data_IF_873385883931
#
_entry.id   IF_873385883931
#
_cell.length_a   1.000
_cell.length_b   1.000
_cell.length_c   1.000
_cell.angle_alpha   90.00
_cell.angle_beta   90.00
_cell.angle_gamma   90.00
#
_symmetry.space_group_name_H-M   'P 1'
#
loop_
_entity.id
_entity.type
_entity.pdbx_description
1 polymer ?
#
# COMPACT_ATOMS: atom_id res chain seq x y z
N UNK A 1 14.80 32.03 11.21
CA UNK A 1 13.93 32.11 12.17
C UNK A 1 12.84 31.02 11.29
N UNK A 2 13.00 30.13 11.67
CA UNK A 2 12.19 29.08 11.21
C UNK A 2 10.56 29.85 11.32
N UNK A 3 9.44 29.91 10.29
CA UNK A 3 8.30 30.46 10.43
C UNK A 3 8.00 28.99 10.95
N UNK A 4 7.02 29.20 12.47
CA UNK A 4 6.29 27.97 13.09
C UNK A 4 5.19 28.41 12.49
N UNK A 5 4.75 27.18 11.49
CA UNK A 5 3.33 27.26 10.66
C UNK A 5 2.63 26.63 11.85
N UNK A 6 2.18 27.41 12.83
CA UNK A 6 1.33 27.42 14.15
C UNK A 6 0.04 26.33 13.57
N UNK A 7 -0.78 26.95 12.79
CA UNK A 7 -2.53 26.86 11.95
C UNK A 7 -2.21 25.57 11.23
N UNK A 8 -1.13 24.49 10.58
CA UNK A 8 -1.77 23.71 10.01
C UNK A 8 -2.80 22.97 10.15
N UNK A 9 -3.65 22.25 9.14
CA UNK A 9 -4.78 21.47 9.02
C UNK A 9 -4.22 19.92 8.65
N UNK A 10 -5.01 18.83 9.28
CA UNK A 10 -4.53 17.99 8.40
C UNK A 10 -6.42 17.06 8.04
N UNK A 11 -6.27 16.96 6.60
CA UNK A 11 -7.28 16.26 6.30
C UNK A 11 -7.13 14.60 6.56
N UNK A 12 -7.86 14.25 7.52
CA UNK A 12 -8.06 12.75 7.62
C UNK A 12 -9.17 12.25 6.65
N UNK A 13 -8.42 11.27 5.83
CA UNK A 13 -9.70 10.82 4.95
C UNK A 13 -9.63 8.80 5.24
N UNK A 14 -10.86 8.49 5.54
CA UNK A 14 -11.15 7.43 5.94
C UNK A 14 -12.34 6.82 4.70
N UNK A 15 -11.82 5.87 3.70
CA UNK A 15 -13.11 5.23 3.05
C UNK A 15 -13.44 4.22 4.34
N UNK A 16 -15.12 4.28 4.17
CA UNK A 16 -15.46 3.33 4.89
C UNK A 16 -16.19 2.44 4.02
N UNK A 17 -16.38 1.17 3.80
CA UNK A 17 -17.68 0.04 3.72
C UNK A 17 -17.46 -0.94 4.08
N UNK A 18 -19.05 -1.40 4.96
CA UNK A 18 -19.00 -2.57 5.69
C UNK A 18 -18.35 -2.67 6.84
N UNK A 19 -17.88 -1.19 7.04
CA UNK A 19 -17.12 -1.12 8.76
C UNK A 19 -17.83 -0.80 10.00
N UNK A 20 -18.82 -1.10 9.96
CA UNK A 20 -19.84 -0.94 11.70
C UNK A 20 -18.86 -1.63 12.32
N UNK A 21 -18.60 -2.71 12.52
CA UNK A 21 -17.60 -3.03 13.59
C UNK A 21 -16.69 -2.67 14.05
N UNK A 22 -15.81 -1.87 13.21
CA UNK A 22 -14.65 -1.53 13.77
C UNK A 22 -14.58 0.41 13.31
N UNK A 23 -15.84 1.02 12.93
CA UNK A 23 -15.63 2.22 12.25
C UNK A 23 -15.15 3.24 13.43
N UNK A 24 -16.04 2.73 14.46
CA UNK A 24 -16.43 3.36 15.65
C UNK A 24 -14.82 3.74 16.12
N UNK A 25 -13.84 2.65 16.06
CA UNK A 25 -12.73 3.40 16.81
C UNK A 25 -11.39 3.89 15.97
N UNK A 26 -12.16 3.75 14.74
CA UNK A 26 -11.05 4.43 13.86
C UNK A 26 -11.27 6.22 14.33
N UNK A 27 -12.93 6.30 14.20
CA UNK A 27 -13.10 7.70 14.51
C UNK A 27 -12.84 8.40 15.50
N UNK A 28 -12.92 7.33 16.65
CA UNK A 28 -12.47 8.07 18.15
C UNK A 28 -11.11 8.05 18.23
N UNK A 29 -10.39 7.57 17.70
CA UNK A 29 -8.94 7.83 17.59
C UNK A 29 -8.36 9.15 16.86
N UNK A 30 -9.16 9.95 16.14
CA UNK A 30 -9.22 11.25 15.55
C UNK A 30 -9.52 12.48 16.31
N UNK A 31 -10.84 11.97 17.01
CA UNK A 31 -11.10 12.62 18.39
C UNK A 31 -10.57 12.41 19.17
N UNK A 32 -9.39 11.65 19.58
CA UNK A 32 -8.76 11.40 20.72
C UNK A 32 -7.36 12.93 21.02
N UNK A 33 -6.98 13.01 19.35
CA UNK A 33 -5.67 13.61 19.38
C UNK A 33 -5.20 14.41 19.97
N UNK A 34 -4.38 14.73 20.79
CA UNK A 34 -4.21 16.09 21.42
C UNK A 34 -4.01 17.41 20.38
N UNK A 35 -3.87 17.21 19.06
CA UNK A 35 -3.33 18.55 18.09
C UNK A 35 -4.86 18.51 17.55
N UNK A 36 -5.72 19.64 17.73
CA UNK A 36 -6.97 19.64 16.88
C UNK A 36 -7.39 20.32 15.61
N UNK A 37 -6.48 21.04 15.04
CA UNK A 37 -7.11 21.51 13.90
C UNK A 37 -6.69 20.65 12.79
N UNK A 38 -7.93 19.79 12.61
CA UNK A 38 -8.25 18.66 11.79
C UNK A 38 -9.50 19.05 11.17
N UNK A 39 -9.35 18.15 10.10
CA UNK A 39 -10.96 17.63 9.74
C UNK A 39 -11.13 16.45 9.13
N UNK A 40 -11.89 15.52 9.78
CA UNK A 40 -12.01 13.89 9.85
C UNK A 40 -13.20 13.77 8.70
N UNK A 41 -13.07 13.41 6.68
CA UNK A 41 -13.47 12.81 5.80
C UNK A 41 -14.03 11.64 5.49
N UNK A 42 -15.46 11.11 6.05
CA UNK A 42 -15.85 9.55 6.13
C UNK A 42 -16.63 9.57 4.65
N UNK A 43 -15.83 8.47 4.08
CA UNK A 43 -16.34 8.70 2.70
C UNK A 43 -17.09 6.96 3.40
N UNK A 44 -18.94 6.82 2.97
CA UNK A 44 -19.18 6.04 2.86
C UNK A 44 -19.24 5.16 1.28
N UNK A 45 -18.82 4.35 1.45
CA UNK A 45 -19.04 3.91 -0.14
C UNK A 45 -19.89 2.57 -0.86
N UNK A 46 -21.07 2.97 -0.58
CA UNK A 46 -22.56 2.51 -0.14
C UNK A 46 -22.40 1.29 0.62
N UNK A 47 -22.13 1.52 2.01
CA UNK A 47 -22.32 0.10 3.13
C UNK A 47 -23.48 -0.67 3.04
N UNK A 48 -23.72 -1.60 3.30
CA UNK A 48 -24.91 -2.60 3.09
C UNK A 48 -25.24 -2.85 5.00
N UNK A 49 -24.25 -2.66 5.56
CA UNK A 49 -24.42 -2.90 7.31
C UNK A 49 -24.75 -1.03 7.46
N UNK A 50 -24.56 -1.25 9.33
CA UNK A 50 -25.38 -0.07 9.98
C UNK A 50 -23.61 1.07 10.01
N UNK A 51 -22.60 1.06 9.23
CA UNK A 51 -22.07 1.98 8.70
C UNK A 51 -22.10 3.57 8.48
N UNK A 52 -23.00 3.42 7.68
CA UNK A 52 -23.79 4.88 7.52
C UNK A 52 -24.26 5.76 8.81
N UNK A 53 -25.18 5.10 9.78
CA UNK A 53 -26.05 5.43 10.80
C UNK A 53 -25.00 5.32 11.66
N UNK A 54 -24.09 5.04 12.36
CA UNK A 54 -22.82 5.35 12.57
C UNK A 54 -21.95 6.36 12.41
N UNK A 55 -21.60 6.81 11.36
CA UNK A 55 -21.26 8.33 10.43
C UNK A 55 -22.13 9.78 10.67
N UNK A 56 -23.59 9.18 10.58
CA UNK A 56 -24.13 10.20 10.79
C UNK A 56 -24.13 10.68 12.50
N UNK A 57 -24.24 9.22 13.05
CA UNK A 57 -24.26 9.91 14.53
C UNK A 57 -22.35 10.54 15.12
N UNK A 58 -21.82 10.24 14.87
CA UNK A 58 -20.68 11.12 15.00
C UNK A 58 -20.34 12.46 14.26
N UNK A 59 -20.52 12.40 12.97
CA UNK A 59 -20.71 14.04 12.16
C UNK A 59 -21.50 15.28 13.24
N UNK A 60 -22.76 14.20 13.61
CA UNK A 60 -24.03 15.09 14.44
C UNK A 60 -23.45 15.84 15.93
N UNK A 61 -22.08 15.42 16.14
CA UNK A 61 -21.63 15.60 17.49
C UNK A 61 -20.55 16.66 17.69
N UNK A 62 -19.21 16.50 16.11
CA UNK A 62 -18.32 17.66 15.96
C UNK A 62 -18.37 17.76 14.78
N UNK A 63 -18.56 18.94 14.19
CA UNK A 63 -18.94 20.24 12.97
C UNK A 63 -17.60 19.79 11.86
N UNK A 64 -16.24 19.16 12.53
CA UNK A 64 -14.72 18.60 11.84
C UNK A 64 -14.66 17.55 11.60
N UNK A 65 -16.48 17.00 11.93
CA UNK A 65 -16.53 15.68 11.25
C UNK A 65 -17.74 15.89 9.66
N UNK A 66 -17.09 14.90 8.52
CA UNK A 66 -18.07 15.33 7.34
C UNK A 66 -17.95 13.85 6.70
N UNK A 67 -19.50 13.62 6.29
CA UNK A 67 -19.78 11.97 6.43
C UNK A 67 -20.30 12.98 4.61
N UNK A 68 -19.54 11.44 3.38
CA UNK A 68 -19.88 11.73 2.46
C UNK A 68 -20.68 10.27 1.60
N UNK A 69 -21.84 9.84 1.54
CA UNK A 69 -22.52 8.84 0.84
C UNK A 69 -22.12 8.64 -0.92
N UNK A 70 -21.59 7.71 -1.50
CA UNK A 70 -21.72 7.62 -2.52
C UNK A 70 -21.91 5.92 -3.11
N UNK A 71 -22.74 5.98 -3.96
CA UNK A 71 -22.68 4.99 -4.90
C UNK A 71 -21.32 3.97 -4.73
N UNK A 72 -21.30 2.58 -4.18
CA UNK A 72 -19.68 1.41 -4.13
C UNK A 72 -19.29 1.60 -5.26
N UNK A 73 -17.68 1.92 -5.58
CA UNK A 73 -16.96 2.39 -6.05
C UNK A 73 -15.36 1.92 -6.06
N UNK A 74 -15.57 1.28 -4.56
CA UNK A 74 -14.41 0.77 -4.00
C UNK A 74 -13.23 1.70 -3.88
N UNK A 75 -12.42 1.53 -2.40
CA UNK A 75 -11.40 2.28 -2.06
C UNK A 75 -10.44 3.54 -2.88
N UNK A 76 -10.25 2.97 -3.60
CA UNK A 76 -9.67 3.96 -4.87
C UNK A 76 -10.76 5.37 -4.61
N UNK A 77 -12.18 5.04 -5.41
CA UNK A 77 -12.54 5.88 -5.93
C UNK A 77 -13.34 6.78 -4.67
N UNK A 78 -13.61 5.93 -3.24
CA UNK A 78 -13.43 6.74 -2.52
C UNK A 78 -12.59 7.94 -1.83
N UNK A 79 -11.29 7.07 -1.63
CA UNK A 79 -10.23 8.00 -1.52
C UNK A 79 -10.12 9.26 -2.65
N UNK A 80 -10.17 8.85 -3.58
CA UNK A 80 -10.16 10.23 -4.95
C UNK A 80 -11.20 11.40 -4.29
N UNK A 81 -12.88 10.69 -4.06
CA UNK A 81 -13.22 11.74 -3.74
C UNK A 81 -13.19 12.51 -2.41
N UNK A 82 -12.24 11.51 -1.63
CA UNK A 82 -12.21 12.47 -0.32
C UNK A 82 -11.06 13.51 -0.69
N UNK A 83 -10.13 12.85 -1.36
CA UNK A 83 -8.60 14.03 -1.97
C UNK A 83 -9.46 15.37 -2.94
N UNK A 84 -10.49 15.17 -3.36
CA UNK A 84 -11.46 16.36 -4.08
C UNK A 84 -11.85 17.29 -3.35
N UNK A 85 -12.49 16.98 -1.87
CA UNK A 85 -13.04 17.65 -0.54
C UNK A 85 -12.11 18.61 0.34
N UNK A 86 -11.15 17.48 0.34
CA UNK A 86 -10.05 18.10 1.68
C UNK A 86 -9.63 19.57 1.50
N UNK A 87 -9.29 20.44 2.51
CA UNK A 87 -9.21 21.91 2.87
C UNK A 87 -7.80 22.01 3.22
N UNK A 88 -7.61 20.37 4.28
CA UNK A 88 -6.33 20.80 5.07
C UNK A 88 -5.14 20.82 4.20
N UNK A 89 -3.83 21.38 5.06
CA UNK A 89 -2.50 21.56 4.09
C UNK A 89 -1.64 20.16 3.89
N UNK A 90 -2.45 18.87 4.73
CA UNK A 90 -1.70 17.44 4.90
C UNK A 90 -2.75 17.01 5.02
N UNK A 91 -3.04 15.92 4.23
CA UNK A 91 -3.93 14.69 3.70
C UNK A 91 -2.95 13.59 4.54
N UNK A 92 -3.69 12.76 5.25
CA UNK A 92 -3.95 11.87 5.93
C UNK A 92 -4.48 10.53 5.60
N UNK A 93 -4.38 9.36 5.16
CA UNK A 93 -5.39 7.95 5.02
C UNK A 93 -5.36 7.37 6.26
N UNK A 94 -6.68 6.65 6.74
CA UNK A 94 -6.69 5.85 7.84
C UNK A 94 -7.38 4.95 7.28
N UNK A 95 -7.47 3.49 7.07
CA UNK A 95 -8.34 2.71 7.00
C UNK A 95 -9.69 2.90 8.14
N UNK A 96 -11.00 2.05 7.81
CA UNK A 96 -12.04 2.26 8.35
C UNK A 96 -11.93 1.29 9.40
N UNK A 97 -10.82 0.33 9.06
CA UNK A 97 -10.73 -1.37 10.58
C UNK A 97 -8.96 -0.79 11.29
N UNK A 98 -8.39 0.48 10.94
CA UNK A 98 -7.29 0.83 11.47
C UNK A 98 -7.33 1.70 13.15
N UNK A 99 -6.12 2.27 13.61
CA UNK A 99 -6.45 3.84 14.46
C UNK A 99 -5.49 4.00 14.69
N UNK A 100 -5.46 5.67 15.16
CA UNK A 100 -3.64 6.15 15.45
C UNK A 100 -3.71 5.87 17.31
N UNK A 101 -2.47 6.50 17.16
CA UNK A 101 -2.09 6.63 18.61
C UNK A 101 -2.16 8.33 19.26
N UNK A 102 -2.27 8.38 20.18
CA UNK A 102 -3.52 9.49 20.95
C UNK A 102 -2.54 11.22 20.91
N UNK A 103 -1.11 10.79 20.21
CA UNK A 103 -0.79 11.93 20.04
C UNK A 103 0.23 11.71 18.77
N UNK A 104 -0.28 11.19 17.78
CA UNK A 104 -0.24 10.96 16.81
C UNK A 104 0.27 12.37 15.96
N UNK A 105 -1.39 13.42 15.85
CA UNK A 105 -0.95 14.39 14.91
C UNK A 105 -0.40 15.44 15.88
N UNK A 106 0.48 15.33 17.31
CA UNK A 106 1.57 16.40 17.95
C UNK A 106 2.58 16.11 17.36
N UNK A 107 3.08 14.36 17.32
CA UNK A 107 4.09 14.03 16.49
C UNK A 107 4.87 14.39 15.29
N UNK A 108 3.38 14.35 14.58
CA UNK A 108 3.52 14.77 13.22
C UNK A 108 4.05 15.96 12.98
N UNK A 109 3.29 16.91 13.22
CA UNK A 109 3.37 18.33 13.28
C UNK A 109 5.09 18.66 14.14
N UNK A 110 5.43 18.21 14.90
CA UNK A 110 6.93 18.78 15.37
C UNK A 110 7.85 17.90 14.41
N UNK A 111 7.62 17.08 13.78
CA UNK A 111 8.30 16.73 12.68
C UNK A 111 8.40 17.68 11.25
N UNK A 112 6.85 18.27 11.26
CA UNK A 112 6.67 19.12 9.99
C UNK A 112 7.50 20.24 9.97
N UNK A 113 7.51 21.04 11.39
CA UNK A 113 7.83 22.14 12.12
C UNK A 113 9.85 21.97 11.99
N UNK A 114 9.84 20.83 12.10
CA UNK A 114 11.45 20.15 11.68
C UNK A 114 12.28 20.51 10.91
N UNK A 115 11.18 20.01 9.31
CA UNK A 115 11.63 19.77 8.59
C UNK A 115 10.37 20.73 7.31
N UNK A 116 10.55 21.56 7.42
CA UNK A 116 9.44 22.97 6.46
C UNK A 116 9.53 22.63 5.27
N UNK A 117 10.49 22.12 4.41
CA UNK A 117 10.61 21.17 3.32
C UNK A 117 9.75 19.97 2.57
N UNK A 118 9.86 19.45 3.52
CA UNK A 118 8.97 18.28 3.70
C UNK A 118 7.95 18.49 2.87
N UNK A 119 7.56 17.56 1.90
CA UNK A 119 6.77 17.43 1.59
C UNK A 119 5.56 15.98 1.48
N UNK A 120 6.31 15.36 1.93
CA UNK A 120 5.74 14.09 2.37
C UNK A 120 6.73 13.40 3.80
N UNK A 121 5.69 12.80 4.94
CA UNK A 121 6.03 12.51 6.08
C UNK A 121 5.88 10.91 6.16
N UNK A 122 6.65 10.33 6.40
CA UNK A 122 6.34 8.55 6.91
C UNK A 122 6.81 8.05 8.29
N UNK A 123 6.29 7.33 8.75
CA UNK A 123 6.02 7.15 9.94
C UNK A 123 5.91 5.17 10.12
N UNK A 124 5.81 4.86 11.14
CA UNK A 124 5.60 3.20 11.64
C UNK A 124 4.53 3.05 12.12
N UNK A 125 4.02 1.76 12.46
CA UNK A 125 2.36 0.80 12.33
C UNK A 125 3.23 0.06 13.31
N UNK A 126 2.02 -0.42 14.59
CA UNK A 126 1.76 -1.52 15.26
C UNK A 126 1.05 -2.53 14.05
N UNK A 127 1.04 -3.97 14.71
CA UNK A 127 0.36 -4.74 14.25
C UNK A 127 -0.63 -5.39 15.30
N UNK A 128 -2.37 -5.54 14.87
CA UNK A 128 -2.88 -5.80 15.63
C UNK A 128 -3.62 -6.84 15.35
N UNK A 129 -3.36 -8.61 16.05
CA UNK A 129 -4.20 -9.37 16.15
C UNK A 129 -5.22 -9.79 17.56
N UNK A 130 -6.16 -9.92 17.33
CA UNK A 130 -7.46 -9.38 18.68
C UNK A 130 -6.26 -8.50 20.00
N UNK A 131 -5.82 -9.74 20.69
CA UNK A 131 -5.16 -8.90 22.02
C UNK A 131 -3.55 -8.74 21.98
N UNK A 132 -2.81 -9.79 21.30
CA UNK A 132 -1.91 -9.58 20.54
C UNK A 132 -1.30 -8.40 19.70
N UNK A 133 -0.21 -7.36 19.62
CA UNK A 133 0.23 -6.09 19.31
C UNK A 133 2.18 -6.56 19.35
N UNK A 134 2.47 -6.44 17.72
CA UNK A 134 3.91 -6.17 18.04
C UNK A 134 3.92 -5.31 16.89
N UNK A 135 5.20 -4.92 16.66
CA UNK A 135 6.16 -4.07 15.75
C UNK A 135 7.11 -4.85 14.49
N UNK A 136 7.16 -4.26 13.55
CA UNK A 136 8.22 -4.64 12.59
C UNK A 136 8.90 -3.14 12.44
N UNK A 137 10.57 -3.77 12.66
CA UNK A 137 11.86 -2.72 13.07
C UNK A 137 12.01 -2.42 11.50
N UNK A 138 11.57 -1.13 11.11
CA UNK A 138 12.75 -1.15 9.96
C UNK A 138 14.43 -0.97 9.94
N UNK A 139 15.12 -0.89 8.68
CA UNK A 139 16.26 -1.28 8.59
C UNK A 139 16.79 0.43 8.33
N UNK A 140 16.60 1.58 9.27
CA UNK A 140 17.23 2.90 8.63
C UNK A 140 17.55 3.64 10.07
N UNK A 141 18.18 4.83 10.07
CA UNK A 141 18.45 5.25 11.27
C UNK A 141 17.12 5.68 11.87
N UNK A 142 17.30 6.30 13.22
CA UNK A 142 15.72 7.34 13.66
C UNK A 142 15.03 8.37 12.41
N UNK A 143 15.80 8.76 11.72
CA UNK A 143 15.37 9.44 10.40
C UNK A 143 16.40 9.34 9.57
N UNK A 144 15.09 9.25 8.31
CA UNK A 144 15.59 8.94 7.07
C UNK A 144 14.89 9.90 6.20
N UNK A 145 16.02 10.65 5.67
CA UNK A 145 15.87 11.96 4.87
C UNK A 145 16.33 11.55 3.46
N UNK A 146 15.27 11.84 2.24
CA UNK A 146 15.15 11.64 0.90
C UNK A 146 14.97 13.02 0.37
N UNK A 147 16.05 13.10 -0.93
CA UNK A 147 15.80 14.25 -1.59
C UNK A 147 16.60 14.21 -2.84
N UNK A 148 15.88 14.70 -4.00
CA UNK A 148 15.86 14.45 -5.38
C UNK A 148 16.09 13.25 -6.13
N UNK A 149 17.64 13.09 -6.41
CA UNK A 149 17.40 11.55 -7.20
C UNK A 149 17.11 10.78 -5.93
N UNK A 150 17.94 10.70 -5.02
CA UNK A 150 17.33 9.65 -3.99
C UNK A 150 16.04 9.61 -3.44
N UNK A 151 14.96 9.71 -3.99
CA UNK A 151 13.81 9.23 -4.28
C UNK A 151 13.67 8.67 -4.43
N UNK A 152 14.37 8.32 -5.96
CA UNK A 152 14.23 6.70 -6.61
C UNK A 152 14.04 5.91 -6.10
N UNK A 153 15.66 5.77 -4.95
CA UNK A 153 15.15 4.40 -4.19
C UNK A 153 14.02 4.11 -3.04
N UNK A 154 13.43 4.84 -3.16
CA UNK A 154 11.70 4.57 -2.52
C UNK A 154 11.03 4.35 -3.34
N UNK A 155 10.89 4.99 -4.66
CA UNK A 155 9.57 4.23 -5.86
C UNK A 155 10.47 2.73 -6.11
N UNK A 156 11.43 2.70 -6.35
CA UNK A 156 11.93 1.15 -6.64
C UNK A 156 11.45 -0.02 -5.41
N UNK A 157 11.72 0.82 -4.04
CA UNK A 157 11.29 -0.30 -2.96
C UNK A 157 9.98 -0.23 -2.85
N UNK A 158 8.72 0.78 -3.19
CA UNK A 158 7.56 0.38 -3.52
C UNK A 158 7.44 -0.59 -4.96
N UNK A 159 7.81 -1.17 -5.59
CA UNK A 159 7.98 -1.91 -6.64
C UNK A 159 8.02 -2.85 -6.09
N UNK A 160 9.48 -3.49 -5.44
CA UNK A 160 10.08 -4.84 -4.52
C UNK A 160 10.80 -4.09 -3.20
N UNK A 161 10.00 -4.48 -2.48
CA UNK A 161 10.81 -3.74 -0.76
C UNK A 161 12.11 -4.66 -0.59
N UNK A 162 12.16 -5.89 -1.68
CA UNK A 162 13.72 -6.10 -0.93
C UNK A 162 14.85 -5.50 -1.74
N UNK A 163 14.38 -4.68 -2.69
CA UNK A 163 15.40 -4.34 -3.58
C UNK A 163 16.56 -3.43 -3.07
N UNK A 164 15.66 -2.30 -2.14
CA UNK A 164 17.26 -1.66 -1.17
C UNK A 164 17.65 -2.35 -0.51
N UNK A 165 17.29 -3.43 0.65
CA UNK A 165 17.24 -3.99 1.42
C UNK A 165 18.87 -4.87 0.95
N UNK A 166 19.08 -5.51 -0.34
CA UNK A 166 19.93 -6.19 -1.05
C UNK A 166 20.98 -4.57 -1.47
N UNK A 167 20.82 -3.73 -2.01
CA UNK A 167 21.26 -2.91 -2.33
C UNK A 167 22.27 -2.25 -1.18
N UNK A 168 21.17 -1.43 -0.34
CA UNK A 168 21.84 -0.21 0.59
C UNK A 168 21.45 -0.64 2.09
N UNK A 169 20.47 -2.03 2.41
CA UNK A 169 20.61 -2.36 2.82
C UNK A 169 19.50 -2.04 4.29
N UNK A 170 18.75 -1.10 3.38
CA UNK A 170 17.69 -0.51 4.11
C UNK A 170 16.08 -0.63 3.50
N UNK A 171 15.91 -1.04 4.81
CA UNK A 171 14.15 -1.46 4.92
C UNK A 171 13.26 -0.43 5.82
N UNK A 172 11.89 -0.16 4.48
CA UNK A 172 10.94 0.65 5.07
C UNK A 172 9.63 0.24 4.91
N UNK A 173 9.01 -0.71 5.89
CA UNK A 173 8.15 -1.71 6.52
C UNK A 173 7.22 -1.41 5.44
N UNK A 174 6.68 0.10 5.60
CA UNK A 174 5.22 0.59 5.14
C UNK A 174 5.16 1.18 3.64
N UNK A 175 6.43 1.24 3.12
CA UNK A 175 6.62 2.31 1.96
C UNK A 175 5.57 2.40 0.94
N UNK A 176 4.98 0.73 0.87
CA UNK A 176 3.81 0.84 -0.19
C UNK A 176 2.72 1.35 0.33
N UNK A 177 2.36 1.58 1.47
CA UNK A 177 1.12 1.74 1.85
C UNK A 177 0.72 3.56 1.85
N UNK A 178 -0.68 3.95 1.97
CA UNK A 178 -1.06 5.16 1.89
C UNK A 178 -0.89 5.50 3.46
N UNK A 179 -1.42 5.05 4.30
CA UNK A 179 -1.44 5.03 5.78
C UNK A 179 -0.13 4.76 6.37
N UNK A 180 0.40 5.61 7.20
CA UNK A 180 1.19 5.38 7.81
C UNK A 180 2.59 6.59 7.34
N UNK A 181 1.59 7.80 6.36
CA UNK A 181 2.11 8.88 5.87
C UNK A 181 1.26 10.11 6.10
N UNK A 182 2.18 11.38 5.71
CA UNK A 182 1.43 12.83 5.65
C UNK A 182 1.56 12.74 4.33
N UNK A 183 1.02 13.55 3.37
CA UNK A 183 1.26 13.99 2.37
C UNK A 183 0.76 15.75 2.00
N UNK A 184 1.86 16.68 1.56
CA UNK A 184 1.44 17.92 1.35
C UNK A 184 0.11 18.01 0.55
N UNK A 185 -0.66 18.38 0.75
CA UNK A 185 -2.11 18.49 -0.06
C UNK A 185 -1.69 18.97 -1.43
N UNK A 186 -1.00 20.44 -1.28
CA UNK A 186 -0.40 20.89 -2.50
C UNK A 186 0.19 20.22 -3.62
N UNK A 187 1.64 19.41 -3.26
CA UNK A 187 1.73 18.38 -3.88
C UNK A 187 0.59 17.67 -4.77
N UNK A 188 -0.19 16.66 -4.06
CA UNK A 188 -1.57 15.89 -4.99
C UNK A 188 -2.14 17.00 -6.06
N UNK A 189 -3.02 18.01 -5.44
CA UNK A 189 -3.49 18.82 -6.26
C UNK A 189 -2.97 19.59 -7.46
N UNK A 190 -1.65 19.93 -7.10
CA UNK A 190 -1.30 20.95 -8.10
C UNK A 190 -0.28 19.96 -9.38
N UNK A 191 -0.24 18.53 -9.43
CA UNK A 191 0.19 17.44 -10.23
C UNK A 191 -1.03 16.65 -10.62
N UNK A 192 -2.31 17.29 -10.17
CA UNK A 192 -3.73 16.32 -10.39
C UNK A 192 -3.85 14.75 -10.29
N UNK A 193 -3.07 14.62 -8.84
CA UNK A 193 -2.66 13.01 -8.34
C UNK A 193 -4.03 12.64 -8.04
N UNK A 194 -4.42 10.96 -8.44
CA UNK A 194 -5.34 10.52 -7.75
C UNK A 194 -4.80 8.62 -7.98
N UNK A 195 -5.51 8.16 -6.93
CA UNK A 195 -5.42 6.74 -7.24
C UNK A 195 -6.44 6.12 -8.74
N UNK A 196 -5.56 5.33 -9.00
CA UNK A 196 -6.38 4.51 -10.16
C UNK A 196 -7.52 4.14 -9.94
N UNK A 197 -8.53 3.99 -10.13
CA UNK A 197 -10.07 3.46 -9.96
C UNK A 197 -9.67 2.25 -10.54
N UNK A 198 -10.59 1.07 -10.07
CA UNK A 198 -10.76 -0.07 -10.68
C UNK A 198 -9.03 -1.27 -10.27
N UNK A 199 -8.40 -0.46 -9.94
CA UNK A 199 -7.31 -0.99 -9.94
C UNK A 199 -7.20 -1.88 -8.24
N UNK A 200 -7.26 -2.75 -8.11
CA UNK A 200 -7.83 -3.59 -6.98
C UNK A 200 -5.88 -4.29 -6.40
N UNK A 201 -5.31 -4.35 -6.81
CA UNK A 201 -3.88 -4.36 -6.43
C UNK A 201 -3.01 -3.47 -6.61
N UNK A 202 -1.97 -3.06 -5.55
CA UNK A 202 -1.04 -1.97 -5.66
C UNK A 202 -1.69 -0.57 -6.00
N UNK A 203 -2.80 -0.16 -5.58
CA UNK A 203 -3.23 1.04 -5.95
C UNK A 203 -2.86 2.06 -5.04
N UNK A 204 -2.19 2.03 -3.75
CA UNK A 204 -1.35 2.31 -2.51
C UNK A 204 -0.19 2.89 -2.87
N UNK A 205 0.60 1.87 -3.65
CA UNK A 205 1.95 2.00 -4.15
C UNK A 205 1.89 2.93 -5.15
N UNK A 206 0.97 2.75 -6.02
CA UNK A 206 1.08 3.60 -7.47
C UNK A 206 0.76 5.03 -7.03
N UNK A 207 -0.22 5.20 -6.09
CA UNK A 207 -0.52 6.57 -5.52
C UNK A 207 0.39 7.46 -4.91
N UNK A 208 1.47 6.41 -4.05
CA UNK A 208 2.94 6.84 -3.19
C UNK A 208 3.95 7.25 -4.13
N UNK A 209 3.89 6.32 -5.29
CA UNK A 209 4.96 6.34 -7.07
C UNK A 209 4.65 7.96 -7.30
N UNK A 210 3.41 8.37 -7.68
CA UNK A 210 2.83 9.17 -7.93
C UNK A 210 3.35 11.00 -7.61
N UNK A 211 3.22 10.31 -6.10
CA UNK A 211 3.09 11.38 -5.17
C UNK A 211 4.80 11.92 -4.78
N UNK A 212 5.54 10.90 -4.91
CA UNK A 212 6.77 10.95 -4.30
C UNK A 212 7.97 11.15 -5.77
N UNK A 213 7.48 11.07 -7.04
CA UNK A 213 7.69 11.87 -8.28
C UNK A 213 7.34 13.23 -8.09
N UNK A 214 6.81 13.87 -7.53
CA UNK A 214 6.65 15.44 -7.59
C UNK A 214 6.96 15.90 -6.20
N UNK A 215 7.72 15.22 -5.19
CA UNK A 215 7.77 15.04 -3.94
C UNK A 215 9.18 15.96 -3.98
N UNK A 216 9.81 16.88 -3.85
CA UNK A 216 11.77 17.91 -3.04
C UNK A 216 12.12 17.16 -1.95
N UNK A 217 11.29 16.66 -1.01
CA UNK A 217 12.04 16.33 0.01
C UNK A 217 10.54 14.86 1.00
N UNK A 218 11.40 13.92 1.24
CA UNK A 218 10.90 12.90 2.01
C UNK A 218 11.30 12.92 3.40
N UNK A 219 10.55 12.67 4.71
CA UNK A 219 11.46 12.04 5.49
C UNK A 219 10.53 11.16 6.04
N UNK A 220 11.38 10.24 6.16
CA UNK A 220 10.60 9.03 7.04
C UNK A 220 11.08 9.25 8.73
N UNK A 221 10.50 8.61 9.49
CA UNK A 221 11.08 8.64 10.81
C UNK A 221 10.44 7.43 12.04
N UNK A 222 11.24 7.00 12.92
CA UNK A 222 10.81 6.14 13.33
C UNK A 222 9.97 5.77 14.39
N UNK A 223 8.98 6.34 14.44
CA UNK A 223 7.80 6.12 15.02
C UNK A 223 6.64 5.29 15.00
N UNK A 224 5.96 5.09 15.94
CA UNK A 224 4.83 4.45 15.22
C UNK A 224 3.41 4.89 16.02
N UNK A 225 2.99 5.16 15.25
CA UNK A 225 1.85 6.25 15.08
C UNK A 225 0.29 5.74 14.73
N UNK A 226 0.36 4.69 14.44
CA UNK A 226 -0.92 3.89 14.00
C UNK A 226 -0.96 2.59 14.26
N UNK A 227 -2.12 2.23 14.21
CA UNK A 227 -2.15 0.16 14.64
C UNK A 227 -2.83 -0.02 13.34
N UNK A 228 -2.18 -1.33 12.24
CA UNK A 228 -2.96 -1.88 11.77
C UNK A 228 -3.62 -3.07 12.11
N UNK A 229 -4.93 -3.39 11.72
CA UNK A 229 -5.35 -4.93 12.06
C UNK A 229 -5.55 -5.58 11.27
N UNK A 230 -4.97 -6.56 11.61
CA UNK A 230 -4.41 -7.57 11.12
C UNK A 230 -5.72 -8.83 11.34
N UNK A 231 -6.01 -9.14 10.25
CA UNK A 231 -7.74 -9.71 10.19
C UNK A 231 -7.25 -11.35 8.97
N UNK A 232 -8.19 -12.00 9.36
CA UNK A 232 -7.70 -13.32 8.56
C UNK A 232 -8.56 -12.96 7.51
N UNK A 233 -9.86 -12.93 7.55
CA UNK A 233 -10.42 -12.06 6.20
C UNK A 233 -9.78 -11.54 5.05
N UNK A 234 -8.36 -11.12 5.48
CA UNK A 234 -7.83 -10.52 4.24
C UNK A 234 -7.86 -11.10 3.04
N UNK A 235 -8.42 -10.33 1.96
CA UNK A 235 -8.58 -10.43 0.56
C UNK A 235 -7.17 -11.36 -0.58
N UNK A 236 -6.34 -10.86 0.39
CA UNK A 236 -4.85 -11.50 -0.32
C UNK A 236 -4.87 -13.24 0.26
N UNK A 237 -5.73 -13.93 0.69
CA UNK A 237 -5.74 -15.04 1.01
C UNK A 237 -7.10 -15.66 0.05
N UNK A 238 -7.85 -15.06 -0.37
CA UNK A 238 -9.55 -15.71 -0.93
C UNK A 238 -9.04 -16.10 -2.20
N UNK A 239 -10.06 -16.96 -3.00
CA UNK A 239 -9.84 -17.52 -3.84
C UNK A 239 -10.08 -16.21 -5.30
N UNK A 240 -9.36 -15.99 -6.38
CA UNK A 240 -9.72 -14.79 -6.96
C UNK A 240 -9.42 -15.21 -8.51
N UNK A 241 -10.69 -15.52 -9.35
CA UNK A 241 -10.39 -15.84 -10.76
C UNK A 241 -10.22 -15.05 -11.70
N UNK A 242 -10.01 -13.93 -11.47
CA UNK A 242 -9.77 -12.56 -12.51
C UNK A 242 -8.47 -12.38 -12.02
N UNK A 243 -7.42 -12.78 -10.81
CA UNK A 243 -6.27 -12.24 -10.91
C UNK A 243 -5.15 -12.43 -11.85
N UNK A 244 -5.63 -12.94 -13.08
CA UNK A 244 -4.27 -12.23 -13.98
C UNK A 244 -4.66 -11.24 -14.65
N UNK A 245 -5.75 -10.92 -14.75
CA UNK A 245 -6.28 -9.61 -15.36
C UNK A 245 -6.25 -8.45 -14.33
N UNK A 246 -6.06 -8.96 -12.94
CA UNK A 246 -5.74 -7.85 -12.13
C UNK A 246 -4.22 -7.62 -11.86
N UNK A 247 -3.69 -8.81 -11.86
CA UNK A 247 -1.95 -8.62 -12.16
C UNK A 247 -1.77 -8.05 -13.55
N UNK A 248 -2.14 -7.96 -14.76
CA UNK A 248 -1.55 -7.61 -15.76
C UNK A 248 -1.72 -6.04 -15.63
N UNK A 249 -3.28 -5.80 -15.63
CA UNK A 249 -3.70 -4.08 -15.22
C UNK A 249 -2.60 -3.69 -14.21
N UNK A 250 -2.35 -4.01 -13.32
CA UNK A 250 -0.64 -3.79 -12.01
C UNK A 250 0.44 -3.46 -12.37
N UNK A 251 0.78 -4.69 -12.99
CA UNK A 251 2.05 -4.65 -14.35
C UNK A 251 1.93 -3.54 -14.85
N UNK A 252 0.96 -3.63 -15.77
CA UNK A 252 1.35 -2.28 -17.02
C UNK A 252 1.09 -0.58 -16.13
N UNK A 253 0.29 -0.55 -15.27
CA UNK A 253 0.55 0.38 -14.47
C UNK A 253 1.46 1.07 -13.97
N UNK A 254 2.34 0.22 -13.30
CA UNK A 254 3.98 -0.08 -13.03
C UNK A 254 4.85 0.21 -14.16
N UNK A 255 4.84 -0.11 -15.28
CA UNK A 255 5.43 -0.38 -15.84
C UNK A 255 5.24 0.72 -17.19
N UNK A 256 4.28 1.57 -17.30
CA UNK A 256 3.99 3.18 -18.04
C UNK A 256 5.16 4.12 -17.13
N UNK A 257 4.95 3.58 -15.48
CA UNK A 257 5.89 5.01 -14.98
C UNK A 257 7.26 4.53 -15.34
N UNK A 258 7.75 3.57 -15.99
CA UNK A 258 9.39 3.16 -16.75
C UNK A 258 10.07 4.43 -17.04
N UNK A 259 9.22 5.66 -17.72
CA UNK A 259 9.95 6.51 -18.23
C UNK A 259 10.49 7.87 -16.69
N UNK A 260 9.80 7.54 -15.66
CA UNK A 260 10.38 8.28 -14.51
C UNK A 260 11.58 7.56 -13.88
N UNK A 261 12.48 7.09 -14.29
CA UNK A 261 13.33 6.42 -13.89
C UNK A 261 14.57 6.53 -14.32
N UNK A 262 15.73 7.44 -13.18
CA UNK A 262 16.98 7.62 -14.03
C UNK A 262 17.57 5.98 -14.46
N UNK A 263 17.41 5.57 -13.64
CA UNK A 263 18.25 3.79 -13.67
C UNK A 263 17.24 2.64 -14.13
N UNK A 264 17.15 2.51 -15.77
CA UNK A 264 16.00 1.53 -16.02
C UNK A 264 16.81 -0.05 -16.10
N UNK A 265 17.22 0.04 -15.68
CA UNK A 265 18.48 -1.18 -14.97
C UNK A 265 17.83 -1.65 -13.70
N UNK A 266 17.73 -1.02 -12.69
CA UNK A 266 17.28 -1.10 -11.79
C UNK A 266 15.41 -1.03 -11.66
N UNK A 267 14.96 -0.34 -12.36
CA UNK A 267 13.55 -0.69 -12.97
C UNK A 267 13.29 -2.10 -12.90
N UNK A 268 14.08 -2.63 -14.33
CA UNK A 268 14.17 -3.71 -14.47
C UNK A 268 14.22 -5.17 -13.53
N UNK A 269 14.85 -4.71 -12.98
CA UNK A 269 14.99 -5.81 -12.18
C UNK A 269 14.06 -5.43 -10.78
N UNK A 270 13.17 -4.54 -10.40
CA UNK A 270 12.19 -4.35 -9.46
C UNK A 270 11.07 -4.39 -10.36
N UNK A 271 11.53 -4.46 -11.42
CA UNK A 271 10.08 -4.89 -12.22
C UNK A 271 9.43 -6.66 -12.42
N UNK A 272 10.66 -6.97 -12.47
CA UNK A 272 11.09 -8.59 -12.34
C UNK A 272 10.85 -8.96 -11.12
N UNK A 273 10.71 -8.55 -9.97
CA UNK A 273 10.28 -8.67 -8.73
C UNK A 273 9.04 -8.71 -8.23
N UNK A 274 8.32 -7.71 -9.03
CA UNK A 274 6.81 -7.61 -9.27
C UNK A 274 6.24 -9.09 -10.04
N UNK A 275 6.69 -8.92 -10.74
CA UNK A 275 6.59 -10.23 -11.92
C UNK A 275 6.40 -11.62 -11.48
N UNK A 276 7.60 -11.52 -10.72
CA UNK A 276 7.71 -13.02 -9.93
C UNK A 276 6.34 -12.76 -8.46
N UNK A 277 6.24 -11.76 -8.25
CA UNK A 277 4.95 -11.76 -6.77
C UNK A 277 3.70 -12.14 -7.64
N UNK A 278 3.66 -11.90 -8.76
CA UNK A 278 2.37 -11.85 -9.41
C UNK A 278 1.90 -13.60 -9.97
N UNK A 279 3.53 -13.92 -10.83
CA UNK A 279 3.55 -15.72 -10.63
C UNK A 279 2.84 -16.28 -9.51
N UNK A 280 3.65 -16.27 -8.59
CA UNK A 280 3.60 -16.65 -7.11
C UNK A 280 2.00 -16.11 -6.86
N UNK A 281 1.30 -15.04 -7.21
CA UNK A 281 -0.10 -14.85 -6.75
C UNK A 281 -1.44 -15.81 -7.57
N UNK A 282 -0.93 -15.88 -8.74
CA UNK A 282 -1.34 -16.70 -9.57
C UNK A 282 -1.78 -17.96 -9.35
N UNK A 283 -0.58 -18.41 -8.19
CA UNK A 283 -0.65 -20.09 -7.99
C UNK A 283 -1.21 -19.77 -6.82
N UNK A 284 -1.30 -18.97 -5.37
CA UNK A 284 -1.28 -19.09 -4.86
C UNK A 284 -2.99 -19.07 -4.66
N UNK A 285 -3.66 -17.86 -5.24
CA UNK A 285 -5.08 -17.61 -5.20
C UNK A 285 -6.01 -18.38 -6.17
N UNK A 286 -5.34 -18.57 -6.63
CA UNK A 286 -6.21 -19.45 -8.22
C UNK A 286 -5.54 -20.75 -8.38
N UNK A 287 -4.34 -21.08 -9.45
CA UNK A 287 -3.99 -22.55 -10.27
C UNK A 287 -4.20 -23.61 -8.83
N UNK A 288 -3.60 -23.13 -7.53
CA UNK A 288 -3.76 -23.95 -6.74
C UNK A 288 -4.47 -24.19 -5.34
N UNK A 289 -5.45 -23.06 -5.22
CA UNK A 289 -5.91 -22.35 -4.61
C UNK A 289 -7.15 -23.96 -4.15
N UNK A 290 -7.65 -24.22 -3.20
CA UNK A 290 -8.66 -25.57 -2.79
C UNK A 290 -10.22 -25.19 -3.85
N UNK A 291 -10.66 -23.91 -4.19
CA UNK A 291 -11.88 -23.69 -4.76
C UNK A 291 -11.57 -23.95 -5.94
N UNK A 292 -10.01 -24.01 -6.65
CA UNK A 292 -9.86 -24.35 -8.42
C UNK A 292 -9.92 -25.90 -8.53
N UNK A 293 -11.07 -26.05 -9.29
CA UNK A 293 -11.62 -27.34 -10.01
C UNK A 293 -10.81 -28.05 -11.47
N UNK A 294 -10.33 -26.87 -11.95
CA UNK A 294 -9.34 -27.43 -13.26
C UNK A 294 -8.59 -28.43 -13.27
N UNK A 295 -8.52 -28.93 -14.62
CA UNK A 295 -7.09 -30.05 -14.37
C UNK A 295 -6.08 -29.76 -14.42
N UNK A 296 -4.95 -30.12 -14.31
CA UNK A 296 -3.65 -29.80 -14.77
C UNK A 296 -3.44 -29.28 -16.49
N UNK A 297 -3.83 -30.06 -16.87
CA UNK A 297 -3.71 -29.56 -18.56
C UNK A 297 -4.43 -27.56 -18.42
N UNK A 298 -5.43 -27.52 -18.12
CA UNK A 298 -6.17 -26.67 -18.15
C UNK A 298 -5.56 -25.46 -17.07
N UNK A 299 -5.18 -25.80 -15.68
CA UNK A 299 -3.93 -25.15 -14.90
C UNK A 299 -2.82 -24.36 -15.78
N UNK A 300 -2.39 -25.44 -16.66
CA UNK A 300 -0.94 -25.06 -17.05
C UNK A 300 -1.44 -24.22 -18.68
N UNK A 301 -2.22 -24.61 -19.07
CA UNK A 301 -2.85 -22.87 -20.14
C UNK A 301 -2.98 -21.96 -19.82
N UNK A 302 -3.15 -21.71 -18.36
CA UNK A 302 -3.79 -20.41 -17.92
C UNK A 302 -2.23 -19.95 -16.92
N UNK A 303 -1.51 -20.83 -16.77
CA UNK A 303 -0.14 -20.37 -16.73
C UNK A 303 0.53 -19.59 -17.61
N UNK A 304 0.60 -20.84 -18.89
CA UNK A 304 1.12 -20.11 -19.67
C UNK A 304 0.59 -19.38 -20.62
N UNK A 305 -0.37 -18.89 -20.26
CA UNK A 305 -1.23 -17.38 -21.09
C UNK A 305 -0.44 -16.31 -20.70
N UNK A 306 -0.51 -16.55 -19.10
CA UNK A 306 0.44 -15.34 -18.21
C UNK A 306 1.39 -15.18 -18.63
N UNK A 307 2.39 -16.17 -18.54
CA UNK A 307 4.07 -16.25 -18.73
C UNK A 307 3.90 -15.34 -19.97
N UNK A 308 3.41 -15.72 -21.34
CA UNK A 308 3.50 -15.41 -22.38
C UNK A 308 2.83 -13.92 -22.50
N UNK A 309 2.32 -13.50 -21.67
CA UNK A 309 1.76 -11.47 -21.74
C UNK A 309 3.01 -10.89 -21.99
N UNK A 310 3.04 -9.64 -22.84
CA UNK A 310 4.03 -9.21 -23.02
C UNK A 310 4.61 -8.18 -21.25
N UNK A 311 3.93 -8.42 -20.47
CA UNK A 311 4.40 -7.52 -19.24
C UNK A 311 5.18 -8.18 -18.61
N UNK A 312 4.80 -9.51 -18.81
CA UNK A 312 5.70 -10.73 -17.84
C UNK A 312 6.80 -10.75 -18.82
N UNK A 313 6.80 -11.21 -20.18
CA UNK A 313 8.01 -11.81 -20.75
C UNK A 313 9.00 -11.20 -21.12
N UNK A 314 8.79 -9.39 -21.06
CA UNK A 314 9.46 -8.21 -21.17
C UNK A 314 10.84 -8.40 -20.74
N UNK A 315 10.64 -8.93 -19.01
CA UNK A 315 11.85 -8.98 -18.16
C UNK A 315 11.67 -10.16 -17.78
N UNK A 316 11.61 -11.14 -18.23
CA UNK A 316 11.70 -12.89 -17.10
C UNK A 316 13.21 -12.98 -17.86
N UNK A 317 13.85 -12.46 -18.68
CA UNK A 317 15.57 -12.44 -19.19
C UNK A 317 16.76 -11.37 -18.09
N UNK A 318 16.04 -10.75 -16.79
CA UNK A 318 16.60 -9.54 -15.96
C UNK A 318 17.63 -10.35 -15.03
N UNK A 319 18.47 -10.04 -14.49
CA UNK A 319 19.23 -10.26 -13.52
C UNK A 319 18.07 -11.17 -11.97
N UNK A 320 18.37 -12.51 -11.77
CA UNK A 320 17.71 -13.05 -10.63
C UNK A 320 18.36 -13.04 -9.40
N UNK A 321 19.48 -12.23 -9.15
CA UNK A 321 20.46 -12.19 -7.96
C UNK A 321 19.69 -11.50 -6.94
N UNK A 322 18.35 -10.39 -7.25
CA UNK A 322 18.00 -9.51 -6.62
C UNK A 322 16.25 -10.34 -6.40
N UNK A 323 16.32 -11.35 -6.70
CA UNK A 323 14.89 -12.37 -6.13
C UNK A 323 15.23 -13.20 -4.64
N UNK A 324 14.51 -12.95 -4.03
CA UNK A 324 14.44 -14.10 -3.01
C UNK A 324 14.28 -15.92 -3.25
N UNK A 325 15.04 -16.91 -2.65
CA UNK A 325 15.22 -17.60 -3.11
C UNK A 325 13.92 -18.66 -4.01
N UNK A 326 12.61 -18.49 -2.83
CA UNK A 326 11.53 -19.37 -3.98
C UNK A 326 10.92 -18.61 -5.14
N UNK A 327 11.13 -16.96 -5.07
CA UNK A 327 10.80 -16.19 -6.34
C UNK A 327 11.77 -16.55 -7.48
N UNK A 328 12.94 -16.75 -7.00
CA UNK A 328 14.00 -16.76 -7.74
C UNK A 328 13.69 -18.43 -8.53
N UNK A 329 13.55 -18.95 -7.94
CA UNK A 329 13.66 -20.41 -8.51
C UNK A 329 12.32 -20.67 -9.47
N UNK A 330 10.86 -20.00 -9.05
CA UNK A 330 9.98 -19.65 -9.77
C UNK A 330 10.15 -18.84 -11.20
N UNK A 331 11.25 -18.30 -10.94
CA UNK A 331 11.18 -17.49 -12.27
C UNK A 331 12.68 -18.06 -13.41
N UNK A 332 13.26 -18.99 -12.55
CA UNK A 332 13.99 -19.49 -13.52
C UNK A 332 13.77 -20.81 -13.99
N UNK A 333 12.74 -21.40 -13.63
CA UNK A 333 11.71 -22.34 -13.96
C UNK A 333 10.81 -22.58 -15.08
N UNK A 334 10.61 -20.55 -15.21
CA UNK A 334 10.01 -19.95 -16.16
C UNK A 334 10.76 -19.90 -17.17
N UNK A 335 11.51 -19.43 -17.73
CA UNK A 335 13.11 -19.36 -18.06
C UNK A 335 13.06 -20.60 -19.03
N UNK A 336 13.66 -21.57 -18.23
CA UNK A 336 13.72 -23.02 -18.69
C UNK A 336 12.60 -23.86 -19.09
N UNK A 337 11.15 -23.47 -19.47
CA UNK A 337 10.00 -23.77 -19.63
C UNK A 337 9.73 -25.37 -18.83
N UNK A 338 10.65 -25.07 -17.32
CA UNK A 338 10.19 -26.13 -16.45
C UNK A 338 9.01 -26.08 -15.50
N UNK A 339 7.59 -26.21 -16.50
CA UNK A 339 6.23 -25.85 -15.98
C UNK A 339 5.85 -26.89 -15.12
N UNK A 340 6.60 -28.13 -15.14
CA UNK A 340 6.02 -28.72 -14.29
C UNK A 340 6.78 -28.66 -12.58
N UNK A 341 7.92 -27.98 -12.61
CA UNK A 341 8.90 -28.07 -11.56
C UNK A 341 8.20 -26.55 -10.54
N UNK A 342 7.61 -25.47 -11.82
CA UNK A 342 6.85 -24.27 -11.25
C UNK A 342 5.98 -24.74 -10.56
N UNK A 343 4.88 -25.96 -10.54
CA UNK A 343 4.02 -26.41 -9.32
C UNK A 343 4.59 -26.89 -8.50
N UNK A 344 5.11 -27.43 -8.31
CA UNK A 344 6.17 -27.82 -7.25
C UNK A 344 6.96 -26.54 -6.32
N UNK A 345 7.77 -26.19 -6.77
CA UNK A 345 7.96 -24.95 -6.31
C UNK A 345 6.67 -24.04 -5.83
N UNK A 346 5.67 -23.19 -5.93
CA UNK A 346 4.83 -22.38 -5.75
C UNK A 346 4.00 -23.34 -4.29
N UNK A 347 3.91 -24.57 -4.37
CA UNK A 347 3.09 -25.52 -3.69
C UNK A 347 3.75 -25.78 -2.32
N UNK A 348 5.24 -25.82 -2.57
CA UNK A 348 6.04 -25.91 -1.16
C UNK A 348 6.03 -24.83 -0.86
N UNK A 349 6.17 -23.66 -1.59
CA UNK A 349 6.34 -22.47 -0.84
C UNK A 349 4.89 -21.77 -0.23
N UNK A 350 3.96 -21.72 -0.53
CA UNK A 350 2.69 -22.07 -0.36
C UNK A 350 2.74 -22.55 1.21
N UNK A 351 2.85 -24.06 1.49
CA UNK A 351 2.95 -24.63 2.41
C UNK A 351 3.64 -24.37 3.61
N UNK A 352 5.21 -23.91 3.00
CA UNK A 352 5.77 -22.95 4.12
C UNK A 352 5.40 -21.85 4.27
N UNK A 353 4.65 -20.88 4.09
CA UNK A 353 3.92 -19.64 4.45
C UNK A 353 3.23 -20.04 5.39
N UNK A 354 2.04 -20.93 5.24
CA UNK A 354 1.00 -21.71 6.31
C UNK A 354 2.05 -22.17 7.19
N UNK A 355 2.83 -22.47 7.44
CA UNK A 355 3.79 -22.65 8.44
C UNK A 355 4.16 -22.08 9.41
N UNK A 356 4.78 -20.63 9.17
CA UNK A 356 5.02 -19.54 9.46
C UNK A 356 4.23 -18.95 10.07
N UNK A 357 2.46 -18.49 9.02
CA UNK A 357 1.40 -18.20 10.24
C UNK A 357 0.92 -18.41 11.11
N UNK A 358 1.41 -19.83 11.48
CA UNK A 358 0.61 -20.89 12.69
C UNK A 358 1.97 -20.44 13.70
N UNK A 359 2.89 -20.10 13.76
CA UNK A 359 3.81 -19.57 14.73
C UNK A 359 4.02 -17.93 15.17
#
# INVERSE_FOLDING_TARGET
>A
MSIKNENMQFSVIVPCYNASTYVSIAIESVLKQSYNNWELILINDGSLDNTLDILYFYASNDERIKVFDVPNGGVSKARNYGLDVAQGDWIVFLDADDWFEENAFSVIKQYLNRYPNCDILGFNHFYNLGLKQWKESPIFPKILQRTGADIEWLKLDMMFPYYDVIKNKVFVGSIRAVWGKVFKRKVITSNHLHFIENLKISEDAIFCMDVFEHASEIILFNEYLTHYRVSSSSTMNNYEPNIISINEFALDSYYQRRYNFVNISDFENCYLGMVSECIFRVFKLYILHKKCNFSYKKRKEILLNFLNSSQVKSVLNADLNYLPFGKKQLVYCARKHWYGMMFIVAFLSIQFLKFRQKK
#
